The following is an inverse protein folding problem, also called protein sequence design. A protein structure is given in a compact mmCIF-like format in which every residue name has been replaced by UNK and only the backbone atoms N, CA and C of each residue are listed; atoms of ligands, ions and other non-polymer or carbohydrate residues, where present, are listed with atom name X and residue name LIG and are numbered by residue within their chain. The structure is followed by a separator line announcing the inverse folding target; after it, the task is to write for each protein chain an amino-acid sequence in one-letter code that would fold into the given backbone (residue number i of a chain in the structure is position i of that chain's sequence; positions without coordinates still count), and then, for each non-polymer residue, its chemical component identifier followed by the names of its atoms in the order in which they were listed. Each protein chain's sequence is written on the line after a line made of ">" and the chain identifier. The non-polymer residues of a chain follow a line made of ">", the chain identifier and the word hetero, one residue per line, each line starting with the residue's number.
data_IF_047891097354
#
_entry.id   IF_047891097354
#
_cell.length_a   1.000
_cell.length_b   1.000
_cell.length_c   1.000
_cell.angle_alpha   90.00
_cell.angle_beta   90.00
_cell.angle_gamma   90.00
#
_symmetry.space_group_name_H-M   'P 1'
#
loop_
_entity.id
_entity.type
_entity.pdbx_description
1 polymer ?
#
# COMPACT_ATOMS: atom_id res chain seq x y z
N UNK A 1 7.15 -2.38 17.05
CA UNK A 1 6.72 -1.16 17.56
C UNK A 1 5.17 -1.69 18.44
N UNK A 2 4.49 -1.82 20.02
CA UNK A 2 3.47 -2.36 19.87
C UNK A 2 3.01 -0.83 21.38
N UNK A 3 1.83 -0.12 20.90
CA UNK A 3 1.52 0.68 21.18
C UNK A 3 -0.35 0.26 22.09
N UNK A 4 -0.36 0.54 23.05
CA UNK A 4 -1.83 0.01 23.76
C UNK A 4 -2.76 1.52 23.34
N UNK A 5 -4.15 1.41 22.78
CA UNK A 5 -4.97 2.90 22.67
C UNK A 5 -6.15 2.17 23.44
N UNK A 6 -6.90 2.77 24.63
CA UNK A 6 -7.93 2.69 24.88
C UNK A 6 -9.30 3.86 24.75
N UNK A 7 -9.96 3.55 23.90
CA UNK A 7 -11.09 4.30 23.56
C UNK A 7 -12.21 4.09 24.61
N UNK A 8 -12.24 5.69 25.20
CA UNK A 8 -13.34 5.55 26.30
C UNK A 8 -14.69 6.08 25.53
N UNK A 9 -15.80 5.07 25.96
CA UNK A 9 -17.00 5.47 25.27
C UNK A 9 -18.06 5.24 26.28
N UNK A 10 -18.91 6.56 26.23
CA UNK A 10 -20.51 5.75 26.54
C UNK A 10 -20.18 6.02 28.66
N UNK A 11 -19.27 6.83 29.10
CA UNK A 11 -19.15 7.26 30.38
C UNK A 11 -18.03 5.86 30.79
N UNK A 12 -17.62 5.19 30.15
CA UNK A 12 -16.42 4.31 30.51
C UNK A 12 -14.95 5.20 31.46
N UNK A 13 -14.93 4.10 32.35
CA UNK A 13 -13.69 4.69 33.00
C UNK A 13 -12.12 3.71 32.43
N UNK A 14 -11.12 4.45 32.37
CA UNK A 14 -10.20 3.63 31.45
C UNK A 14 -9.66 2.22 33.26
N UNK A 15 -9.02 1.90 32.55
CA UNK A 15 -8.65 0.82 33.83
C UNK A 15 -8.09 1.34 34.66
N UNK A 16 -7.55 1.11 36.30
CA UNK A 16 -6.59 1.25 36.44
C UNK A 16 -5.04 0.65 36.20
N UNK A 17 -4.27 1.39 36.52
CA UNK A 17 -2.77 0.89 36.07
C UNK A 17 -2.50 0.81 34.24
N UNK A 18 -3.91 1.50 33.65
CA UNK A 18 -3.15 0.90 31.97
C UNK A 18 -2.41 1.83 31.95
N UNK A 19 -1.40 1.45 31.36
CA UNK A 19 -0.23 2.54 31.13
C UNK A 19 0.09 3.09 29.40
N UNK A 20 -1.05 2.67 28.45
CA UNK A 20 -1.33 3.18 27.47
C UNK A 20 -1.94 4.51 27.10
N UNK A 21 -2.24 4.66 26.05
CA UNK A 21 -2.81 6.19 25.14
C UNK A 21 -4.17 5.90 25.25
N UNK A 22 -5.00 7.07 25.68
CA UNK A 22 -6.51 6.97 25.52
C UNK A 22 -6.90 8.26 24.90
N UNK A 23 -8.03 7.73 24.03
CA UNK A 23 -8.56 8.64 22.93
C UNK A 23 -10.03 8.67 24.09
N UNK A 24 -10.43 10.09 23.64
CA UNK A 24 -11.49 10.74 24.69
C UNK A 24 -12.55 10.90 23.32
N UNK A 25 -13.45 9.39 23.15
CA UNK A 25 -14.31 9.16 22.28
C UNK A 25 -14.04 8.59 20.73
N UNK A 26 -14.56 8.89 20.05
CA UNK A 26 -14.66 8.55 18.48
C UNK A 26 -13.81 9.49 17.94
N UNK A 27 -12.67 9.28 17.43
CA UNK A 27 -11.44 10.20 16.58
C UNK A 27 -12.58 10.89 15.25
N UNK A 28 -12.23 11.95 15.53
CA UNK A 28 -13.12 12.99 14.21
C UNK A 28 -12.03 14.35 13.34
N UNK A 29 -10.73 14.02 14.11
CA UNK A 29 -9.84 14.94 13.73
C UNK A 29 -8.67 13.84 13.66
N UNK A 30 -8.40 13.43 12.45
CA UNK A 30 -7.11 12.77 12.29
C UNK A 30 -5.98 13.50 11.60
N UNK A 31 -4.62 13.11 11.83
CA UNK A 31 -3.91 13.61 11.09
C UNK A 31 -2.94 11.82 10.34
N UNK A 32 -3.17 11.80 9.11
CA UNK A 32 -2.96 10.76 8.29
C UNK A 32 -1.33 10.80 7.82
N UNK A 33 -0.67 9.82 8.67
CA UNK A 33 1.02 9.72 7.73
C UNK A 33 1.08 9.25 7.06
N UNK A 34 0.33 8.54 6.41
CA UNK A 34 0.49 7.69 5.18
C UNK A 34 -1.24 8.00 3.57
N UNK A 35 -0.78 7.82 3.12
CA UNK A 35 -1.89 7.63 1.98
C UNK A 35 -2.84 6.37 2.14
N UNK A 36 -2.34 5.04 2.85
CA UNK A 36 -2.79 3.76 3.17
C UNK A 36 -3.64 4.25 4.15
N UNK A 37 -3.20 5.30 5.24
CA UNK A 37 -4.51 5.41 6.21
C UNK A 37 -5.45 6.25 5.54
N UNK A 38 -5.38 6.95 4.85
CA UNK A 38 -6.40 8.11 3.75
C UNK A 38 -7.26 7.22 3.32
N UNK A 39 -6.94 5.97 2.24
CA UNK A 39 -7.33 5.43 1.86
C UNK A 39 -8.50 4.55 2.38
N UNK A 40 -7.89 3.76 3.72
CA UNK A 40 -8.67 2.93 4.47
C UNK A 40 -9.67 4.04 5.13
N UNK A 41 -9.71 5.13 5.53
CA UNK A 41 -10.81 6.24 6.27
C UNK A 41 -11.71 6.16 5.13
N UNK A 42 -11.41 6.34 3.82
CA UNK A 42 -12.02 6.89 2.54
C UNK A 42 -13.28 5.71 1.98
N UNK A 43 -12.32 4.26 2.21
CA UNK A 43 -13.21 3.25 2.21
C UNK A 43 -14.37 2.95 3.02
N UNK A 44 -14.10 3.74 4.39
CA UNK A 44 -15.30 3.59 5.19
C UNK A 44 -16.45 4.66 5.41
N UNK A 45 -16.29 5.58 4.14
CA UNK A 45 -17.09 7.08 4.26
C UNK A 45 -16.69 7.74 5.30
N UNK A 46 -15.13 7.59 6.13
CA UNK A 46 -14.75 8.62 6.79
C UNK A 46 -13.65 9.55 6.43
N UNK A 47 -13.14 9.66 5.54
CA UNK A 47 -11.98 10.50 4.88
C UNK A 47 -12.21 11.47 5.19
N UNK A 48 -13.65 12.26 5.67
CA UNK A 48 -13.70 13.87 6.34
C UNK A 48 -13.41 13.64 7.40
N UNK A 49 -12.60 13.11 8.35
CA UNK A 49 -12.29 13.12 9.45
C UNK A 49 -10.68 13.28 9.51
N UNK A 50 -10.21 13.30 8.08
CA UNK A 50 -9.19 13.63 7.52
C UNK A 50 -9.17 15.51 7.86
N UNK A 51 -7.87 15.84 9.15
CA UNK A 51 -7.67 17.43 9.33
C UNK A 51 -5.77 17.57 9.10
N UNK A 52 -5.23 16.68 8.78
CA UNK A 52 -4.27 16.52 8.48
C UNK A 52 -3.81 15.44 7.65
N UNK A 53 -2.38 15.77 6.71
CA UNK A 53 -1.93 14.81 6.41
C UNK A 53 -0.31 14.91 5.90
N UNK A 54 0.64 14.04 5.62
CA UNK A 54 1.80 14.39 5.29
C UNK A 54 1.74 14.20 3.51
N UNK A 55 2.44 15.08 3.01
CA UNK A 55 2.90 15.25 1.59
C UNK A 55 1.43 15.61 0.87
N UNK A 56 0.60 16.70 1.29
CA UNK A 56 -0.58 16.48 0.47
C UNK A 56 -0.48 16.46 -1.67
N UNK A 57 0.64 16.45 -1.51
CA UNK A 57 1.15 16.48 -3.65
C UNK A 57 0.92 15.63 -4.03
N UNK A 58 1.37 14.40 -3.23
CA UNK A 58 1.20 12.86 -3.62
C UNK A 58 0.53 12.09 -3.17
N UNK A 59 -0.80 13.06 -2.68
CA UNK A 59 -2.13 11.98 -2.52
C UNK A 59 -3.12 12.31 -3.69
N UNK A 60 -3.65 11.19 -3.86
CA UNK A 60 -4.87 10.73 -5.30
C UNK A 60 -5.67 11.13 -4.68
N UNK A 61 -5.99 10.87 -3.47
CA UNK A 61 -7.92 10.51 -3.07
C UNK A 61 -8.71 12.16 -3.61
N UNK A 62 -9.88 11.95 -4.28
CA UNK A 62 -10.41 13.31 -4.87
C UNK A 62 -10.83 13.81 -3.63
N UNK A 63 -11.04 13.67 -2.73
CA UNK A 63 -11.95 14.22 -1.72
C UNK A 63 -10.68 15.28 -0.41
N UNK A 64 -9.70 14.75 -0.78
CA UNK A 64 -8.38 15.06 -0.14
C UNK A 64 -8.28 16.29 -0.89
N UNK A 65 -7.93 16.36 -1.92
CA UNK A 65 -7.31 17.17 -3.25
C UNK A 65 -8.85 18.44 -3.50
N UNK A 66 -9.83 18.01 -3.27
CA UNK A 66 -10.71 19.35 -3.17
C UNK A 66 -10.55 20.17 -2.01
N UNK A 67 -10.29 19.50 -1.14
CA UNK A 67 -10.34 20.12 0.63
C UNK A 67 -8.51 20.47 0.64
N UNK A 68 -7.88 20.37 0.26
CA UNK A 68 -6.68 20.76 -0.11
C UNK A 68 -6.35 22.03 0.77
N UNK A 69 -6.98 23.21 0.48
CA UNK A 69 -6.93 24.82 1.12
C UNK A 69 -6.85 24.27 2.39
N UNK A 70 -8.01 23.60 3.12
CA UNK A 70 -8.55 23.31 4.47
C UNK A 70 -7.99 22.42 5.28
N UNK A 71 -6.93 21.41 4.46
CA UNK A 71 -6.16 20.11 5.19
C UNK A 71 -4.81 20.42 5.24
N UNK A 72 -3.77 20.47 6.73
CA UNK A 72 -2.60 20.60 7.06
C UNK A 72 -1.76 19.73 6.46
N UNK A 73 -0.81 19.93 5.50
CA UNK A 73 0.37 19.21 5.07
C UNK A 73 0.99 19.70 6.34
N UNK A 74 0.80 18.68 7.52
CA UNK A 74 1.90 18.73 8.72
C UNK A 74 3.75 17.75 7.85
N UNK A 75 3.63 17.89 6.66
CA UNK A 75 5.38 17.60 6.13
C UNK A 75 5.70 15.86 6.54
N UNK A 76 7.06 16.09 6.14
CA UNK A 76 7.59 14.47 6.28
C UNK A 76 7.81 13.74 7.76
N UNK A 77 8.28 12.62 8.08
CA UNK A 77 9.37 12.11 9.08
C UNK A 77 10.50 12.52 9.33
N UNK A 78 10.61 13.16 10.05
CA UNK A 78 12.18 14.05 10.49
C UNK A 78 12.15 15.22 10.05
N UNK A 79 10.99 16.21 9.66
CA UNK A 79 10.70 17.37 9.39
C UNK A 79 9.47 17.99 9.44
N UNK A 80 8.53 17.71 10.57
CA UNK A 80 7.18 17.77 11.06
C UNK A 80 7.23 19.40 11.80
N UNK A 81 6.05 19.75 11.09
CA UNK A 81 5.16 21.45 11.23
C UNK A 81 4.74 21.27 12.12
N UNK A 82 5.20 20.92 14.23
CA UNK A 82 4.55 20.70 15.19
C UNK A 82 3.50 21.66 15.35
N UNK A 83 3.81 22.79 14.37
CA UNK A 83 2.57 24.39 15.03
C UNK A 83 1.67 24.28 14.56
N UNK A 84 1.73 23.45 13.32
CA UNK A 84 0.88 23.10 12.15
C UNK A 84 -0.41 22.11 13.15
N UNK A 85 0.41 21.03 13.00
CA UNK A 85 -0.03 19.83 13.71
C UNK A 85 -1.01 20.25 15.53
N UNK A 86 -0.45 21.04 15.67
CA UNK A 86 -1.08 21.63 17.20
C UNK A 86 -1.88 22.54 16.76
N UNK A 87 -2.30 23.14 15.78
CA UNK A 87 -3.23 24.32 15.53
C UNK A 87 -4.09 22.99 14.53
N UNK A 88 -3.95 22.10 13.85
CA UNK A 88 -5.29 20.99 13.63
C UNK A 88 -5.91 20.50 14.88
N UNK A 89 -5.25 20.84 16.08
CA UNK A 89 -5.89 19.92 17.31
C UNK A 89 -6.39 18.50 16.67
N UNK A 90 -5.51 17.32 16.92
CA UNK A 90 -6.17 16.04 16.51
C UNK A 90 -6.32 15.69 18.08
N UNK A 91 -7.46 15.09 16.88
CA UNK A 91 -8.35 13.79 18.72
C UNK A 91 -7.16 12.41 18.34
N UNK A 92 -6.17 11.97 17.27
CA UNK A 92 -5.85 10.87 16.99
C UNK A 92 -4.41 11.14 15.35
N UNK A 93 -3.18 11.36 15.70
CA UNK A 93 -2.38 10.48 14.65
C UNK A 93 -1.83 9.32 14.06
N UNK A 94 -2.21 9.19 12.97
CA UNK A 94 -1.59 7.58 12.91
C UNK A 94 -0.81 7.53 11.89
N UNK A 95 0.13 7.08 12.43
CA UNK A 95 1.91 6.83 12.23
C UNK A 95 1.97 5.12 11.39
N UNK A 96 2.88 5.29 10.74
CA UNK A 96 3.90 4.03 10.28
C UNK A 96 4.93 3.56 10.58
N UNK A 97 5.57 2.48 10.97
CA UNK A 97 6.75 2.30 12.04
C UNK A 97 7.84 1.29 10.46
N UNK A 98 7.47 1.82 9.80
CA UNK A 98 8.85 1.17 8.64
C UNK A 98 10.18 0.58 8.78
N UNK A 99 10.76 1.89 9.61
CA UNK A 99 12.13 1.66 9.82
C UNK A 99 12.13 1.29 11.43
N UNK A 100 10.91 1.03 12.02
CA UNK A 100 11.34 1.14 14.05
C UNK A 100 9.84 2.36 14.00
N UNK A 101 10.13 2.59 15.73
CA UNK A 101 9.39 3.86 16.37
C UNK A 101 9.12 5.11 15.49
N UNK A 102 8.57 5.78 15.49
CA UNK A 102 8.36 6.93 14.78
C UNK A 102 9.58 8.30 15.57
N UNK A 103 9.91 9.09 14.69
CA UNK A 103 10.37 10.01 15.65
C UNK A 103 9.15 10.94 15.97
N UNK A 104 8.46 10.86 15.66
CA UNK A 104 7.22 11.73 16.22
C UNK A 104 6.83 11.17 17.68
N UNK A 105 7.43 10.06 18.05
CA UNK A 105 6.47 9.37 19.42
C UNK A 105 6.38 10.52 20.60
N UNK A 106 8.13 10.48 21.35
CA UNK A 106 8.10 11.08 21.98
C UNK A 106 7.99 12.92 22.09
N UNK A 107 7.63 13.83 20.61
CA UNK A 107 6.88 14.95 20.46
C UNK A 107 5.49 14.61 21.07
N UNK A 108 5.01 13.45 20.19
CA UNK A 108 3.55 13.42 20.45
C UNK A 108 2.99 13.24 22.05
N UNK A 109 3.80 12.47 22.70
CA UNK A 109 3.56 11.96 24.08
C UNK A 109 3.75 13.46 25.04
N UNK A 110 4.72 14.28 24.90
CA UNK A 110 4.77 15.31 25.15
C UNK A 110 3.99 16.55 25.33
N UNK A 111 2.86 16.22 23.60
CA UNK A 111 1.70 17.29 23.52
C UNK A 111 0.33 16.55 23.97
N UNK A 112 0.30 16.08 24.36
CA UNK A 112 -0.57 14.48 25.42
C UNK A 112 -1.65 14.43 23.69
N UNK A 113 -1.06 14.46 22.47
CA UNK A 113 -1.70 13.51 21.48
C UNK A 113 -1.92 12.44 20.88
N UNK A 114 -2.63 11.76 21.07
CA UNK A 114 -2.49 10.28 20.85
C UNK A 114 -2.30 10.39 19.64
N UNK A 115 -1.49 8.45 19.49
CA UNK A 115 -1.31 8.13 18.14
C UNK A 115 -1.38 6.65 18.10
N UNK A 116 -1.75 6.22 16.58
CA UNK A 116 -1.85 4.98 16.70
C UNK A 116 -1.05 4.18 15.53
N UNK A 117 -0.37 3.20 15.42
CA UNK A 117 0.63 2.48 14.32
C UNK A 117 -0.36 1.67 13.62
N UNK A 118 -0.25 2.22 12.40
CA UNK A 118 -1.40 1.18 11.55
C UNK A 118 -0.07 0.33 10.84
N UNK A 119 -0.05 -1.02 10.75
CA UNK A 119 0.66 -2.29 10.77
C UNK A 119 0.23 -2.65 9.10
N UNK A 120 -0.41 -2.40 8.68
CA UNK A 120 -0.63 -2.94 7.06
C UNK A 120 0.81 -3.08 6.19
N UNK A 121 1.47 -2.34 6.49
CA UNK A 121 3.15 -2.89 6.01
C UNK A 121 3.71 -4.09 5.86
N UNK A 122 3.44 -4.62 7.05
CA UNK A 122 3.81 -5.66 7.92
C UNK A 122 3.27 -7.02 7.44
N UNK A 123 1.76 -6.91 6.50
CA UNK A 123 0.81 -8.03 6.24
C UNK A 123 1.01 -8.29 5.03
N UNK A 124 1.51 -9.78 5.43
CA UNK A 124 1.74 -10.67 4.10
C UNK A 124 0.59 -11.04 2.82
N UNK A 125 -0.42 -11.24 3.72
CA UNK A 125 -1.84 -11.38 3.24
C UNK A 125 -2.52 -10.34 2.89
N UNK A 126 -2.80 -10.40 1.04
CA UNK A 126 -3.57 -8.67 0.43
C UNK A 126 -4.64 -8.48 0.85
N UNK A 127 -5.37 -9.99 1.80
CA UNK A 127 -6.89 -9.67 1.86
C UNK A 127 -6.49 -9.07 3.93
N UNK A 128 -5.52 -9.58 4.98
CA UNK A 128 -5.58 -8.96 5.81
C UNK A 128 -4.32 -7.54 5.71
N UNK A 129 -3.97 -7.29 4.49
CA UNK A 129 -3.67 -5.41 4.49
C UNK A 129 -4.94 -4.74 4.00
N UNK A 130 -5.59 -5.50 3.95
CA UNK A 130 -6.99 -4.72 3.52
C UNK A 130 -7.95 -4.28 4.86
N UNK A 131 -7.85 -5.76 5.41
CA UNK A 131 -8.93 -5.48 6.65
C UNK A 131 -8.46 -4.39 7.74
N UNK A 132 -7.44 -3.61 7.89
CA UNK A 132 -7.04 -2.68 8.67
C UNK A 132 -7.57 -1.50 8.69
N UNK A 133 -8.78 -1.54 7.38
CA UNK A 133 -9.79 -0.45 7.41
C UNK A 133 -11.29 -1.00 9.12
N UNK A 134 -11.33 -1.83 8.98
CA UNK A 134 -11.89 -2.13 9.99
C UNK A 134 -11.25 -1.81 11.32
N UNK A 135 -10.38 -1.86 11.77
CA UNK A 135 -9.31 -1.34 12.96
C UNK A 135 -10.02 0.33 13.00
N UNK A 136 -9.39 1.13 11.81
CA UNK A 136 -9.65 2.39 11.72
C UNK A 136 -11.24 2.40 12.03
N UNK A 137 -12.44 1.64 11.18
CA UNK A 137 -13.42 2.03 11.56
C UNK A 137 -14.02 1.53 12.95
N UNK A 138 -12.91 0.89 13.91
CA UNK A 138 -13.43 0.72 15.14
C UNK A 138 -12.85 2.26 15.88
N UNK A 139 -11.79 2.91 15.40
CA UNK A 139 -11.37 4.60 16.26
C UNK A 139 -12.27 5.14 15.74
N UNK A 140 -13.08 5.44 14.82
CA UNK A 140 -14.14 6.35 14.56
C UNK A 140 -15.21 5.86 14.76
N UNK A 141 -15.21 5.11 15.24
CA UNK A 141 -17.16 4.33 16.26
C UNK A 141 -17.62 3.98 15.10
N UNK A 142 -16.96 3.54 13.91
CA UNK A 142 -17.87 3.04 12.36
C UNK A 142 -17.77 1.69 12.26
N UNK A 143 -17.75 0.71 13.12
CA UNK A 143 -17.05 -0.79 13.08
C UNK A 143 -18.47 -1.42 11.90
N UNK A 144 -19.38 -1.27 12.25
CA UNK A 144 -20.26 -1.67 11.45
C UNK A 144 -20.07 -1.21 9.72
N UNK A 145 -19.67 -0.56 9.64
CA UNK A 145 -19.03 0.35 8.51
C UNK A 145 -18.45 -0.32 7.63
N UNK A 146 -16.90 -0.36 8.64
CA UNK A 146 -15.49 -0.73 8.20
C UNK A 146 -15.93 -2.72 7.97
N UNK A 147 -16.65 -3.40 8.91
CA UNK A 147 -16.99 -4.59 8.34
C UNK A 147 -17.69 -4.76 7.26
N UNK A 148 -18.66 -4.37 6.97
CA UNK A 148 -19.36 -4.25 6.05
C UNK A 148 -18.72 -4.01 4.02
N UNK A 149 -17.70 -2.61 4.77
CA UNK A 149 -16.79 -2.54 3.69
C UNK A 149 -16.05 -3.95 3.14
N UNK A 150 -15.40 -3.92 4.55
CA UNK A 150 -14.17 -5.20 4.22
C UNK A 150 -15.14 -7.15 3.34
N UNK A 151 -16.26 -7.05 4.21
CA UNK A 151 -16.85 -8.28 3.76
C UNK A 151 -16.86 -8.77 2.32
N UNK A 152 -17.08 -7.49 1.75
CA UNK A 152 -17.41 -8.08 0.07
C UNK A 152 -15.87 -8.14 -0.65
N UNK A 153 -14.83 -7.68 -0.05
CA UNK A 153 -13.42 -7.70 -1.13
C UNK A 153 -13.04 -9.10 -0.74
N UNK A 154 -13.16 -10.25 0.62
CA UNK A 154 -12.27 -11.36 0.37
C UNK A 154 -13.31 -12.29 -0.96
N UNK A 155 -14.46 -11.86 -0.64
CA UNK A 155 -15.63 -13.06 -1.75
C UNK A 155 -15.10 -12.71 -3.09
N UNK A 156 -15.15 -11.40 -3.63
CA UNK A 156 -14.57 -11.37 -4.83
C UNK A 156 -13.14 -11.54 -5.20
N UNK A 157 -12.21 -11.47 -4.12
CA UNK A 157 -10.98 -12.14 -4.70
C UNK A 157 -10.96 -13.33 -4.49
N UNK A 158 -11.25 -14.14 -3.57
CA UNK A 158 -11.40 -15.36 -3.39
C UNK A 158 -11.97 -16.23 -4.90
N UNK A 159 -13.36 -15.42 -5.02
CA UNK A 159 -14.20 -15.76 -6.09
C UNK A 159 -12.93 -15.71 -7.59
N UNK A 160 -12.04 -14.87 -7.82
CA UNK A 160 -11.20 -14.96 -8.56
C UNK A 160 -10.16 -15.94 -8.75
N UNK A 161 -9.51 -15.64 -7.73
CA UNK A 161 -8.48 -16.87 -7.53
C UNK A 161 -8.66 -17.91 -7.44
N UNK A 162 -10.25 -18.41 -6.89
CA UNK A 162 -10.31 -19.79 -7.55
C UNK A 162 -10.48 -19.71 -8.83
N UNK A 163 -10.91 -18.80 -10.00
CA UNK A 163 -11.41 -18.86 -11.26
C UNK A 163 -9.84 -19.27 -12.11
N UNK A 164 -8.95 -18.75 -11.48
CA UNK A 164 -7.63 -19.13 -12.44
C UNK A 164 -7.15 -20.20 -11.79
N UNK A 165 -7.40 -21.00 -10.40
CA UNK A 165 -6.51 -22.09 -10.05
C UNK A 165 -7.47 -23.47 -10.81
N UNK A 166 -8.57 -23.35 -11.06
CA UNK A 166 -9.56 -23.81 -11.88
C UNK A 166 -9.03 -24.43 -13.15
N UNK A 167 -8.35 -22.53 -13.89
CA UNK A 167 -7.56 -22.81 -15.06
C UNK A 167 -6.73 -24.11 -15.65
N UNK A 168 -6.82 -24.84 -16.80
CA UNK A 168 -5.58 -25.24 -17.55
C UNK A 168 -4.52 -24.30 -17.98
N UNK A 169 -4.39 -23.27 -17.85
CA UNK A 169 -3.46 -22.00 -18.43
C UNK A 169 -2.51 -22.27 -18.02
N UNK A 170 -1.34 -21.34 -18.63
CA UNK A 170 0.03 -21.41 -18.67
C UNK A 170 0.57 -21.02 -16.70
N UNK A 171 1.66 -20.79 -16.54
CA UNK A 171 1.80 -20.04 -15.52
C UNK A 171 3.12 -19.37 -15.61
N UNK A 172 2.95 -17.59 -16.49
CA UNK A 172 4.11 -16.91 -16.73
C UNK A 172 5.11 -16.67 -15.32
N UNK A 173 6.39 -16.95 -15.91
CA UNK A 173 7.51 -16.24 -14.81
C UNK A 173 7.41 -14.58 -15.05
N UNK A 174 7.45 -14.00 -13.98
CA UNK A 174 7.14 -13.11 -12.94
C UNK A 174 8.50 -12.29 -12.49
N UNK A 175 9.57 -10.92 -13.38
CA UNK A 175 10.55 -10.36 -12.85
C UNK A 175 9.84 -8.97 -12.06
N UNK A 176 10.19 -8.38 -10.73
CA UNK A 176 9.54 -7.58 -10.29
C UNK A 176 10.64 -6.31 -9.78
N UNK A 177 9.87 -5.32 -9.90
CA UNK A 177 11.13 -4.21 -9.53
C UNK A 177 12.25 -3.83 -10.94
N UNK A 178 13.64 -3.01 -10.25
CA UNK A 178 14.36 -2.14 -10.95
C UNK A 178 15.23 -2.30 -9.79
N UNK A 179 16.71 -2.01 -10.33
CA UNK A 179 17.84 -1.81 -9.57
C UNK A 179 17.77 -0.71 -9.02
N UNK A 180 18.60 -0.76 -7.83
CA UNK A 180 18.67 0.87 -6.76
C UNK A 180 20.20 0.76 -6.78
N UNK A 181 20.71 1.74 -7.67
CA UNK A 181 22.56 1.25 -7.28
C UNK A 181 22.84 0.33 -7.87
N UNK A 182 23.68 -0.34 -7.34
CA UNK A 182 24.01 -1.84 -8.14
C UNK A 182 23.37 -3.02 -7.40
N UNK A 183 22.27 -2.76 -6.58
CA UNK A 183 21.60 -3.55 -6.11
C UNK A 183 20.42 -4.02 -6.70
N UNK A 184 19.96 -5.02 -6.95
CA UNK A 184 18.13 -5.56 -7.52
C UNK A 184 17.63 -5.98 -6.39
N UNK A 185 16.52 -5.61 -5.30
CA UNK A 185 15.42 -5.80 -4.23
C UNK A 185 14.87 -6.62 -4.33
N UNK A 186 15.36 -8.12 -4.25
CA UNK A 186 14.10 -9.13 -4.48
C UNK A 186 13.37 -9.29 -3.28
N UNK A 187 11.99 -9.03 -3.31
CA UNK A 187 10.80 -9.50 -2.51
C UNK A 187 10.88 -10.49 -2.20
N UNK A 188 10.33 -11.21 -0.58
CA UNK A 188 10.07 -12.45 0.23
C UNK A 188 9.09 -12.98 -0.65
N UNK A 189 9.23 -14.54 -0.80
CA UNK A 189 8.58 -15.44 -1.96
C UNK A 189 6.94 -15.43 -0.73
N UNK A 190 6.79 -14.97 0.37
CA UNK A 190 6.02 -14.60 1.26
C UNK A 190 5.42 -13.11 1.38
N UNK A 191 5.72 -12.33 0.42
CA UNK A 191 5.54 -11.09 0.68
C UNK A 191 3.97 -10.77 -0.29
N UNK A 192 3.40 -9.91 0.46
CA UNK A 192 2.18 -9.02 -0.02
C UNK A 192 1.94 -9.08 -2.00
N UNK A 193 3.14 -9.19 -2.67
CA UNK A 193 3.00 -8.33 -4.07
C UNK A 193 3.17 -9.91 -4.52
N UNK A 194 4.30 -11.22 -3.83
CA UNK A 194 4.58 -12.27 -4.32
C UNK A 194 3.26 -13.49 -4.65
N UNK A 195 2.43 -12.75 -3.53
CA UNK A 195 0.99 -13.70 -3.06
C UNK A 195 0.02 -13.56 -4.21
N UNK A 196 0.28 -11.97 -4.53
CA UNK A 196 -0.83 -11.51 -5.37
C UNK A 196 -0.26 -12.17 -6.92
N UNK A 197 0.79 -12.19 -7.38
CA UNK A 197 1.30 -13.34 -8.47
C UNK A 197 0.75 -14.45 -8.31
N UNK A 198 1.41 -15.16 -7.49
CA UNK A 198 0.86 -16.82 -7.24
C UNK A 198 -0.55 -16.57 -7.42
N UNK A 199 -1.59 -15.74 -6.81
CA UNK A 199 -2.96 -16.19 -6.72
C UNK A 199 -3.49 -15.87 -7.82
N UNK A 200 -3.08 -14.94 -8.61
CA UNK A 200 -3.15 -14.51 -10.22
C UNK A 200 -2.43 -15.64 -10.70
N UNK A 201 -2.07 -16.71 -10.45
CA UNK A 201 -1.75 -17.46 -11.55
C UNK A 201 -0.37 -17.54 -12.16
N UNK A 202 0.56 -16.51 -11.58
CA UNK A 202 1.84 -16.23 -12.11
C UNK A 202 3.16 -16.84 -11.31
N UNK A 203 4.17 -16.86 -11.89
CA UNK A 203 4.93 -17.56 -10.38
C UNK A 203 6.09 -16.43 -10.75
N UNK A 204 6.30 -16.02 -9.32
CA UNK A 204 7.35 -14.81 -9.44
C UNK A 204 8.50 -15.58 -9.21
N UNK A 205 9.45 -14.79 -10.09
CA UNK A 205 10.59 -15.56 -10.43
C UNK A 205 11.51 -15.95 -9.63
N UNK A 206 12.02 -14.85 -8.51
CA UNK A 206 12.81 -15.22 -7.43
C UNK A 206 12.25 -16.41 -5.99
N UNK A 207 13.19 -17.40 -5.79
CA UNK A 207 12.59 -17.96 -4.89
C UNK A 207 13.13 -18.61 -3.94
N UNK A 208 14.62 -17.89 -3.52
CA UNK A 208 15.47 -18.18 -2.44
C UNK A 208 15.46 -17.48 -1.58
N UNK A 209 14.75 -16.53 -1.26
CA UNK A 209 14.27 -15.62 -0.10
C UNK A 209 12.79 -15.40 0.22
N UNK A 210 13.46 -16.49 1.05
CA UNK A 210 11.97 -17.22 1.98
C UNK A 210 11.83 -16.35 3.36
N UNK A 211 12.48 -15.07 3.74
CA UNK A 211 12.33 -14.42 4.99
C UNK A 211 10.97 -13.09 5.04
N UNK A 212 11.14 -12.53 5.73
CA UNK A 212 10.16 -11.22 5.79
C UNK A 212 10.57 -9.89 5.37
N UNK A 213 11.49 -9.48 4.36
CA UNK A 213 12.05 -8.40 3.82
C UNK A 213 12.63 -8.48 2.59
N UNK A 214 12.75 -7.79 1.97
CA UNK A 214 13.69 -7.54 0.67
C UNK A 214 14.99 -7.63 0.67
N UNK A 215 15.84 -8.94 -0.02
CA UNK A 215 17.18 -9.25 0.05
C UNK A 215 18.03 -8.43 -1.10
N UNK A 216 18.62 -7.75 -1.24
CA UNK A 216 19.68 -6.63 -2.13
C UNK A 216 20.55 -8.79 -2.85
N UNK A 217 19.73 -8.39 -4.21
CA UNK A 217 21.32 -9.61 -4.93
C UNK A 217 21.93 -8.63 -5.84
N UNK A 218 23.35 -8.93 -6.58
CA UNK A 218 24.08 -8.37 -7.72
C UNK A 218 23.18 -8.27 -9.54
N UNK A 219 23.81 -7.23 -9.62
CA UNK A 219 23.03 -7.11 -11.31
C UNK A 219 22.86 -8.81 -12.15
N UNK A 220 24.48 -9.14 -12.23
CA UNK A 220 24.39 -10.14 -12.81
C UNK A 220 23.73 -11.27 -12.64
N UNK A 221 22.67 -11.64 -11.05
CA UNK A 221 22.07 -12.96 -11.14
C UNK A 221 20.75 -12.00 -11.25
N UNK A 222 20.03 -10.58 -11.02
CA UNK A 222 18.80 -9.75 -11.45
C UNK A 222 19.10 -10.11 -13.21
N UNK A 223 19.93 -10.00 -13.78
CA UNK A 223 19.78 -10.42 -15.41
C UNK A 223 19.87 -11.67 -15.92
N UNK A 224 20.06 -12.75 -15.23
CA UNK A 224 19.87 -13.85 -15.76
C UNK A 224 18.52 -14.24 -14.91
N UNK A 225 17.85 -13.83 -13.85
CA UNK A 225 16.37 -13.93 -13.93
C UNK A 225 15.40 -13.32 -14.28
N UNK A 226 16.17 -12.12 -15.20
CA UNK A 226 14.89 -11.31 -16.17
C UNK A 226 15.15 -11.74 -17.17
N UNK A 227 16.18 -12.69 -17.60
CA UNK A 227 16.28 -13.13 -18.70
C UNK A 227 15.94 -14.59 -19.40
N UNK A 228 14.88 -14.67 -18.26
CA UNK A 228 14.50 -16.13 -17.93
C UNK A 228 12.75 -15.90 -17.48
N UNK A 229 12.54 -14.81 -17.55
CA UNK A 229 11.03 -14.28 -16.93
C UNK A 229 10.56 -13.45 -18.41
N UNK A 230 8.94 -14.32 -18.37
CA UNK A 230 8.19 -14.17 -19.45
C UNK A 230 7.68 -12.69 -19.28
N UNK A 231 7.07 -11.88 -17.33
CA UNK A 231 6.78 -10.75 -18.23
C UNK A 231 7.87 -10.19 -16.62
N UNK A 232 8.22 -8.66 -16.85
CA UNK A 232 8.61 -7.29 -15.96
C UNK A 232 7.66 -7.01 -15.73
N UNK A 233 7.22 -6.65 -13.73
CA UNK A 233 6.12 -6.02 -13.67
C UNK A 233 7.02 -4.78 -12.79
N UNK A 234 6.01 -3.59 -12.15
CA UNK A 234 6.42 -2.57 -10.92
C UNK A 234 7.91 -2.09 -11.31
N UNK A 235 8.45 -1.49 -12.50
CA UNK A 235 9.39 -0.97 -12.79
C UNK A 235 9.89 0.27 -12.27
N UNK A 236 9.32 0.63 -11.35
CA UNK A 236 9.39 2.09 -10.77
C UNK A 236 9.06 3.58 -11.41
N UNK A 237 9.42 4.17 -11.60
CA UNK A 237 8.83 5.89 -12.12
C UNK A 237 8.78 5.28 -13.85
N UNK A 238 9.13 4.83 -14.74
CA UNK A 238 8.75 4.30 -15.96
C UNK A 238 7.65 4.17 -16.58
N UNK A 239 7.60 5.49 -17.25
CA UNK A 239 6.12 5.03 -18.18
C UNK A 239 5.91 5.04 -19.37
N UNK A 240 7.29 4.60 -20.00
CA UNK A 240 7.58 4.11 -21.79
C UNK A 240 8.44 2.99 -21.24
N UNK A 241 8.70 2.00 -22.59
CA UNK A 241 9.80 1.71 -22.81
C UNK A 241 11.24 1.89 -22.79
N UNK A 242 11.12 3.49 -23.54
CA UNK A 242 12.13 4.35 -23.55
C UNK A 242 12.67 4.79 -22.51
N UNK A 243 11.81 5.20 -21.78
CA UNK A 243 12.65 5.35 -20.05
C UNK A 243 12.74 4.47 -18.71
N UNK A 244 12.05 3.94 -19.70
CA UNK A 244 13.17 1.85 -18.69
C UNK A 244 14.48 1.68 -19.25
N UNK A 245 14.81 1.65 -20.92
CA UNK A 245 15.37 1.50 -21.43
C UNK A 245 16.58 2.70 -21.02
N UNK A 246 16.49 4.26 -20.60
CA UNK A 246 17.41 5.03 -20.27
C UNK A 246 17.85 4.67 -18.73
N UNK A 247 16.79 4.34 -17.68
CA UNK A 247 17.35 4.03 -16.83
C UNK A 247 17.80 2.39 -16.66
N UNK A 248 17.77 1.25 -17.28
CA UNK A 248 18.03 0.32 -17.09
C UNK A 248 18.87 -0.32 -18.45
N UNK A 249 19.39 0.42 -19.13
CA UNK A 249 19.87 0.15 -20.33
C UNK A 249 20.32 -1.60 -20.35
N UNK A 250 21.33 -2.25 -19.49
CA UNK A 250 21.74 -3.03 -19.44
C UNK A 250 20.45 -4.48 -19.07
N UNK A 251 19.47 -4.14 -19.43
CA UNK A 251 18.28 -5.17 -18.72
C UNK A 251 17.72 -4.93 -20.33
N UNK A 252 17.53 -4.26 -21.48
CA UNK A 252 16.99 -3.99 -22.74
C UNK A 252 16.97 -5.62 -23.70
N UNK A 253 18.04 -6.20 -23.52
CA UNK A 253 17.90 -7.00 -24.14
C UNK A 253 17.60 -8.56 -23.69
N UNK A 254 17.00 -8.70 -22.42
CA UNK A 254 15.84 -9.63 -21.63
C UNK A 254 14.71 -9.65 -22.69
N UNK A 255 14.35 -10.93 -22.63
CA UNK A 255 13.12 -11.32 -23.53
C UNK A 255 11.65 -10.76 -23.14
N UNK A 256 11.42 -10.66 -21.56
CA UNK A 256 10.17 -9.65 -21.61
C UNK A 256 10.28 -8.32 -22.11
N UNK A 257 11.11 -7.80 -21.86
CA UNK A 257 11.56 -6.11 -22.51
C UNK A 257 11.26 -6.22 -24.11
N UNK A 258 11.75 -6.93 -25.02
CA UNK A 258 11.83 -7.12 -26.23
C UNK A 258 10.33 -7.66 -26.85
N UNK A 259 9.75 -8.31 -25.97
CA UNK A 259 8.78 -8.62 -26.58
C UNK A 259 7.43 -7.90 -25.82
N UNK A 260 7.87 -6.85 -25.37
CA UNK A 260 7.07 -5.59 -25.15
C UNK A 260 6.25 -6.38 -23.57
N UNK A 261 6.24 -7.24 -22.92
CA UNK A 261 5.68 -7.73 -21.71
C UNK A 261 6.44 -6.94 -20.23
N UNK A 262 5.89 -5.80 -20.47
CA UNK A 262 7.02 -4.89 -19.75
C UNK A 262 5.47 -3.88 -19.27
N UNK A 263 4.65 -4.34 -17.81
CA UNK A 263 3.71 -3.46 -17.07
C UNK A 263 4.62 -2.85 -15.59
N UNK A 264 3.09 -1.64 -15.32
CA UNK A 264 3.85 -0.89 -14.55
C UNK A 264 2.75 -0.59 -13.53
N UNK A 265 2.66 -0.63 -12.63
CA UNK A 265 1.78 -0.06 -11.56
C UNK A 265 1.22 1.16 -11.44
N UNK A 266 1.72 2.03 -12.79
CA UNK A 266 1.59 3.74 -12.33
C UNK A 266 0.52 4.23 -13.36
N UNK A 267 -0.37 3.37 -13.76
CA UNK A 267 -1.21 3.63 -14.32
C UNK A 267 -2.31 4.81 -13.83
N UNK A 268 -2.58 5.13 -12.48
CA UNK A 268 -2.84 6.22 -12.44
C UNK A 268 -2.06 6.80 -11.00
N UNK A 269 -1.35 8.01 -11.63
CA UNK A 269 -0.29 8.93 -11.26
C UNK A 269 -0.96 10.25 -11.11
N UNK A 270 -0.86 10.94 -10.17
CA UNK A 270 -1.33 12.75 -9.91
C UNK A 270 -0.05 13.53 -11.01
N UNK A 271 -0.13 14.47 -11.03
CA UNK A 271 0.74 15.27 -12.02
C UNK A 271 1.97 15.60 -11.02
N UNK A 272 1.78 15.47 -9.20
CA UNK A 272 3.04 15.70 -8.74
C UNK A 272 3.92 14.17 -8.52
N UNK A 273 3.62 13.18 -9.04
CA UNK A 273 4.03 11.74 -9.08
C UNK A 273 3.10 11.14 -7.79
N UNK A 274 2.36 11.43 -7.35
CA UNK A 274 1.73 10.52 -6.64
C UNK A 274 1.06 9.48 -6.99
N UNK A 275 1.16 8.03 -6.47
CA UNK A 275 0.46 7.33 -7.33
C UNK A 275 -0.35 6.31 -6.28
N UNK A 276 -1.51 6.42 -6.92
CA UNK A 276 -2.45 5.62 -6.62
C UNK A 276 -2.53 3.99 -6.32
N UNK A 277 -1.44 3.59 -6.96
CA UNK A 277 -1.35 1.57 -6.20
C UNK A 277 -0.80 2.02 -4.64
N UNK A 278 -0.75 2.88 -4.38
CA UNK A 278 0.44 3.10 -2.97
C UNK A 278 -0.80 3.58 -2.17
N UNK A 279 -2.34 3.93 -2.64
CA UNK A 279 -2.74 4.49 -1.83
C UNK A 279 -3.90 3.93 -1.84
N UNK A 280 -4.95 3.79 -3.34
CA UNK A 280 -6.12 2.95 -3.08
C UNK A 280 -6.26 1.80 -3.23
N UNK A 281 -4.91 0.91 -3.85
CA UNK A 281 -4.95 -0.53 -3.91
C UNK A 281 -5.04 -1.05 -2.67
N UNK A 282 -4.24 -0.45 -1.41
CA UNK A 282 -4.33 -1.49 -0.15
C UNK A 282 -5.65 -1.76 0.34
N UNK A 283 -6.84 -0.90 0.31
CA UNK A 283 -7.86 -1.56 0.25
C UNK A 283 -9.08 -2.45 -1.16
N UNK A 284 -8.02 -2.43 -1.85
CA UNK A 284 -8.63 -2.85 -3.25
C UNK A 284 -7.94 -4.19 -3.68
N UNK A 285 -7.56 -5.19 -2.96
CA UNK A 285 -6.75 -6.04 -3.37
C UNK A 285 -7.53 -6.79 -4.41
N UNK A 286 -8.47 -7.47 -4.37
CA UNK A 286 -9.47 -7.85 -5.67
C UNK A 286 -9.50 -7.10 -7.06
N UNK A 287 -9.31 -5.72 -6.96
CA UNK A 287 -8.99 -5.16 -8.48
C UNK A 287 -7.40 -5.78 -8.68
N UNK A 288 -6.52 -5.38 -7.58
CA UNK A 288 -5.27 -5.33 -8.39
C UNK A 288 -5.13 -7.14 -8.62
N UNK A 289 -5.53 -7.61 -8.19
CA UNK A 289 -5.83 -9.55 -8.25
C UNK A 289 -6.25 -9.42 -9.65
N UNK A 290 -7.12 -8.45 -10.11
CA UNK A 290 -7.89 -8.54 -11.58
C UNK A 290 -7.27 -8.29 -12.43
N UNK A 291 -6.33 -7.04 -12.08
CA UNK A 291 -5.45 -6.31 -12.80
C UNK A 291 -4.30 -7.74 -13.53
N UNK A 292 -4.06 -7.74 -12.65
CA UNK A 292 -2.62 -9.02 -12.93
C UNK A 292 -3.27 -10.23 -13.72
N UNK A 293 -4.50 -10.74 -13.16
CA UNK A 293 -5.22 -12.00 -14.27
C UNK A 293 -5.37 -11.26 -15.54
N UNK A 294 -5.92 -9.80 -15.59
CA UNK A 294 -5.76 -9.36 -17.04
C UNK A 294 -4.29 -9.72 -17.72
N UNK A 295 -3.96 -9.19 -17.28
CA UNK A 295 -2.13 -8.97 -17.71
C UNK A 295 -1.76 -11.07 -17.97
N UNK A 296 -1.44 -11.99 -16.66
CA UNK A 296 -1.23 -13.11 -17.21
C UNK A 296 -2.33 -13.88 -17.90
N UNK A 297 -3.44 -13.59 -17.81
CA UNK A 297 -4.92 -14.48 -18.45
C UNK A 297 -6.07 -13.50 -18.89
N UNK A 298 -5.86 -12.86 -20.05
CA UNK A 298 -6.67 -12.11 -20.47
C UNK A 298 -7.93 -12.67 -20.91
N UNK A 299 -8.13 -13.98 -21.10
CA UNK A 299 -9.53 -14.75 -21.44
C UNK A 299 -10.14 -14.75 -20.25
N UNK A 300 -9.31 -14.92 -19.04
CA UNK A 300 -10.52 -14.55 -17.80
C UNK A 300 -11.06 -13.52 -17.37
N UNK A 301 -10.55 -12.31 -17.68
CA UNK A 301 -11.18 -10.84 -17.07
C UNK A 301 -11.11 -10.02 -18.60
N UNK A 302 -12.49 -9.36 -18.83
CA UNK A 302 -12.82 -8.57 -20.12
C UNK A 302 -12.77 -6.75 -19.41
N UNK A 303 -12.59 -6.79 -17.98
CA UNK A 303 -12.25 -5.67 -17.68
C UNK A 303 -11.15 -5.09 -18.44
N UNK A 304 -10.89 -3.75 -18.28
CA UNK A 304 -9.47 -3.25 -18.78
C UNK A 304 -8.84 -3.03 -17.20
N UNK A 305 -7.38 -2.60 -16.67
CA UNK A 305 -6.44 -2.31 -15.73
C UNK A 305 -7.20 -1.32 -15.54
N UNK A 306 -6.74 -0.89 -13.99
CA UNK A 306 -7.08 0.11 -12.93
C UNK A 306 -5.76 0.74 -12.54
N UNK A 307 -4.95 0.02 -12.58
CA UNK A 307 -3.65 0.17 -11.65
C UNK A 307 -2.35 -0.45 -12.62
N UNK A 308 -2.50 -1.10 -13.17
CA UNK A 308 -1.42 -1.30 -14.13
C UNK A 308 -1.57 -0.90 -15.35
N UNK A 309 -0.39 -0.71 -16.24
CA UNK A 309 -0.93 -0.34 -17.60
C UNK A 309 0.75 -1.11 -18.04
N UNK A 310 0.66 -1.53 -19.55
CA UNK A 310 1.73 -1.98 -20.46
C UNK A 310 2.37 -0.80 -20.86
N UNK A 311 4.04 -0.90 -20.38
CA UNK A 311 4.50 0.58 -21.29
C UNK A 311 5.34 -0.20 -22.73
N UNK A 312 4.51 1.13 -23.54
CA UNK A 312 4.68 1.36 -24.71
C UNK A 312 6.12 1.90 -25.37
#
# INVERSE_FOLDING_TARGET
>A
VTTWLFIVRNGEEVPEGFAGQVLKGDAKRIVAMSSTHIAMLDAIGEVRCITGVSGIDYISNPDIQARRDSIGDVGYEGNINYELLLSLDPDLVLLYGVNGASAMESKLEELDIPFMYVGDYLEESPLGKAEWMVVLSEVTGKREKGEKAFAAIPVRYNALKKKVADSTLGTPSVMLNVPYGDSWFMPSTQSYVARLITDAGGRYIYQKNTGNASIPIDLEEAYLLASDADMWLNVGMANSLDELKASCPKFTDTRCFKNGEVYNNNARTNTAGGNDYYESAVVNPDIVLRDLVKIFHPELVQEECVYYKQLK
#
